data_IF_153752501234
#
_entry.id   IF_153752501234
#
_cell.length_a   1.000
_cell.length_b   1.000
_cell.length_c   1.000
_cell.angle_alpha   90.00
_cell.angle_beta   90.00
_cell.angle_gamma   90.00
#
_symmetry.space_group_name_H-M   'P 1'
#
loop_
_entity.id
_entity.type
_entity.pdbx_description
1 polymer ?
#
# COMPACT_ATOMS: atom_id res chain seq x y z
N UNK A 1 -2.35 -0.74 -28.00
CA UNK A 1 -1.85 -0.64 -26.81
C UNK A 1 -1.98 -1.27 -25.55
N UNK A 2 -1.28 -1.82 -25.10
CA UNK A 2 -1.59 -2.35 -23.69
C UNK A 2 -2.32 -1.70 -22.49
N UNK A 3 -3.50 -1.79 -22.23
CA UNK A 3 -3.50 -1.17 -21.48
C UNK A 3 -2.67 -1.08 -19.69
N UNK A 4 -2.43 -0.04 -18.87
CA UNK A 4 -1.12 -0.05 -18.01
C UNK A 4 -2.04 -0.66 -17.01
N UNK A 5 -0.73 -1.96 -16.57
CA UNK A 5 -1.78 -2.49 -15.85
C UNK A 5 -0.43 -2.40 -13.58
N UNK A 6 -1.14 -2.73 -13.37
CA UNK A 6 -1.07 -1.93 -11.90
C UNK A 6 0.18 -3.12 -11.31
N UNK A 7 1.66 -2.69 -11.04
CA UNK A 7 2.49 -3.10 -10.36
C UNK A 7 2.66 -3.23 -8.66
N UNK A 8 3.64 -4.11 -8.58
CA UNK A 8 3.77 -3.92 -6.48
C UNK A 8 5.11 -4.51 -6.65
N UNK A 9 5.87 -3.30 -6.89
CA UNK A 9 7.64 -3.59 -6.72
C UNK A 9 7.78 -3.32 -5.00
N UNK A 10 8.77 -4.44 -4.73
CA UNK A 10 9.56 -4.48 -3.70
C UNK A 10 10.93 -4.16 -3.80
N UNK A 11 11.49 -3.37 -3.08
CA UNK A 11 12.89 -2.85 -2.90
C UNK A 11 13.47 -3.25 -2.00
N UNK A 12 14.60 -3.97 -1.65
CA UNK A 12 15.75 -3.87 -0.22
C UNK A 12 16.70 -2.72 -0.64
N UNK A 13 16.73 -2.08 0.02
CA UNK A 13 17.59 -0.55 0.14
C UNK A 13 18.69 -0.74 1.80
N UNK A 14 19.79 -0.19 1.36
CA UNK A 14 20.77 0.29 2.64
C UNK A 14 19.74 1.20 3.22
N UNK A 15 19.98 1.04 5.08
CA UNK A 15 18.79 2.26 5.49
C UNK A 15 20.18 3.02 6.26
N UNK A 16 20.25 4.30 4.85
CA UNK A 16 20.86 5.27 4.84
C UNK A 16 20.41 6.01 4.25
N UNK A 17 20.82 7.28 4.81
CA UNK A 17 20.25 9.09 4.31
C UNK A 17 20.33 9.45 2.75
N UNK A 18 19.34 9.52 2.60
CA UNK A 18 19.23 9.69 0.91
C UNK A 18 19.18 8.27 -0.09
N UNK A 19 19.14 7.38 0.69
CA UNK A 19 18.84 6.01 -0.39
C UNK A 19 17.35 6.25 -0.69
N UNK A 20 16.32 6.77 -0.42
CA UNK A 20 14.89 6.47 -0.68
C UNK A 20 14.81 7.84 -1.35
N UNK A 21 15.82 8.96 -1.42
CA UNK A 21 15.71 9.88 -2.48
C UNK A 21 16.33 9.60 -3.84
N UNK A 22 17.51 8.50 -3.93
CA UNK A 22 17.87 8.32 -5.00
C UNK A 22 17.18 6.99 -5.65
N UNK A 23 16.20 6.46 -4.85
CA UNK A 23 15.18 5.59 -5.93
C UNK A 23 13.72 6.40 -5.95
N UNK A 24 13.50 7.49 -5.56
CA UNK A 24 12.18 8.32 -5.56
C UNK A 24 12.53 9.37 -6.83
N UNK A 25 13.60 9.60 -7.01
CA UNK A 25 14.19 10.00 -7.94
C UNK A 25 14.83 9.56 -9.50
N UNK A 26 15.02 8.38 -9.34
CA UNK A 26 14.94 7.42 -10.63
C UNK A 26 13.12 7.57 -11.04
N UNK A 27 12.14 6.82 -10.41
CA UNK A 27 11.20 7.41 -10.84
C UNK A 27 10.82 8.71 -11.16
N UNK A 28 11.31 9.93 -11.15
CA UNK A 28 10.59 10.87 -10.75
C UNK A 28 11.53 11.28 -12.28
N UNK A 29 12.48 11.31 -12.62
CA UNK A 29 13.68 11.43 -13.71
C UNK A 29 12.83 10.87 -14.86
N UNK A 30 12.30 9.42 -14.31
CA UNK A 30 11.70 8.77 -16.09
C UNK A 30 10.40 8.97 -16.05
N UNK A 31 9.70 9.83 -15.15
CA UNK A 31 8.00 9.99 -15.79
C UNK A 31 7.37 8.66 -14.95
N UNK A 32 8.01 8.03 -14.30
CA UNK A 32 6.64 6.75 -13.61
C UNK A 32 6.20 7.88 -11.97
N UNK A 33 5.21 6.85 -12.82
CA UNK A 33 4.22 7.75 -11.40
C UNK A 33 4.42 6.42 -10.65
N UNK A 34 4.42 7.26 -8.92
CA UNK A 34 4.04 6.29 -7.74
C UNK A 34 2.37 6.41 -7.52
N UNK A 35 1.92 5.38 -7.52
CA UNK A 35 0.72 5.25 -6.70
C UNK A 35 0.60 4.97 -4.97
N UNK A 36 1.23 4.53 -4.31
CA UNK A 36 2.11 4.34 -3.19
C UNK A 36 3.50 3.93 -3.11
N UNK A 37 3.82 4.50 -1.92
CA UNK A 37 5.22 4.09 -1.22
C UNK A 37 5.09 3.99 0.53
N UNK A 38 5.48 2.46 0.92
CA UNK A 38 6.37 2.05 2.19
C UNK A 38 7.43 2.19 2.40
N UNK A 39 7.61 2.23 3.09
CA UNK A 39 9.52 1.92 4.03
C UNK A 39 9.31 1.73 5.15
N UNK A 40 10.26 0.62 5.23
CA UNK A 40 10.52 0.72 6.75
C UNK A 40 11.63 -0.49 6.84
N UNK A 41 12.44 0.21 8.07
CA UNK A 41 13.26 -1.39 8.31
C UNK A 41 12.74 -2.47 8.28
N UNK A 42 13.88 -3.43 7.91
CA UNK A 42 13.79 -5.29 7.84
C UNK A 42 14.05 -5.37 9.54
N UNK A 43 14.02 -6.50 9.10
CA UNK A 43 15.05 -7.32 10.76
C UNK A 43 16.04 -7.22 10.84
N UNK A 44 16.69 -7.24 9.98
CA UNK A 44 18.16 -6.24 9.56
C UNK A 44 18.10 -4.84 9.83
N UNK A 45 18.29 -4.21 11.00
CA UNK A 45 18.47 -2.54 10.76
C UNK A 45 19.47 -1.73 9.73
N UNK A 46 20.03 -2.43 8.74
CA UNK A 46 21.20 -2.04 8.20
C UNK A 46 20.45 -2.03 6.63
N UNK A 47 18.74 -2.65 6.45
CA UNK A 47 18.51 -2.95 5.26
C UNK A 47 17.18 -2.30 5.70
N UNK A 48 16.89 -1.56 4.55
CA UNK A 48 15.14 -0.95 4.36
C UNK A 48 14.18 -1.62 3.21
N UNK A 49 13.08 -2.19 3.31
CA UNK A 49 12.50 -2.53 2.68
C UNK A 49 11.21 -1.00 1.95
N UNK A 50 11.34 -0.97 0.65
CA UNK A 50 10.38 -0.42 -0.07
C UNK A 50 9.01 -1.68 -0.49
N UNK A 51 7.81 -0.93 -0.45
CA UNK A 51 7.27 -1.60 -1.19
C UNK A 51 6.40 -0.47 -2.10
N UNK A 52 6.09 -0.48 -3.25
CA UNK A 52 6.14 0.83 -4.06
C UNK A 52 4.77 0.07 -5.20
N UNK A 53 3.49 0.80 -5.31
CA UNK A 53 2.50 0.70 -6.18
C UNK A 53 3.04 1.59 -7.77
N UNK A 54 3.25 0.91 -9.15
CA UNK A 54 3.29 1.92 -9.82
C UNK A 54 2.28 1.19 -11.09
N UNK A 55 2.10 2.23 -12.22
CA UNK A 55 0.97 1.79 -13.46
C UNK A 55 1.53 1.67 -14.40
N UNK A 56 1.99 0.32 -15.51
CA UNK A 56 2.86 0.37 -16.72
C UNK A 56 2.66 -0.75 -17.28
N UNK A 57 3.55 -0.33 -18.79
CA UNK A 57 3.34 -1.80 -19.46
C UNK A 57 4.47 -2.78 -18.95
N UNK A 58 4.36 -4.26 -19.04
CA UNK A 58 5.62 -4.81 -18.69
C UNK A 58 7.39 -4.71 -19.15
N UNK A 59 7.04 -4.17 -19.80
CA UNK A 59 8.52 -3.34 -21.07
C UNK A 59 9.04 -2.25 -19.78
N UNK A 60 7.93 -1.36 -19.73
CA UNK A 60 8.33 -0.24 -18.28
C UNK A 60 8.84 -0.56 -17.24
N UNK A 61 7.84 -2.11 -16.55
CA UNK A 61 8.55 -2.37 -15.08
C UNK A 61 9.79 -3.05 -15.64
N UNK A 62 10.44 -3.82 -16.17
CA UNK A 62 11.54 -4.71 -16.68
C UNK A 62 12.51 -3.25 -16.78
N UNK A 63 12.53 -2.13 -17.07
CA UNK A 63 13.53 -1.18 -17.14
C UNK A 63 13.39 -0.21 -15.47
N UNK A 64 12.34 -0.46 -15.33
CA UNK A 64 12.33 0.14 -13.41
C UNK A 64 13.40 -0.86 -13.04
N UNK A 65 12.83 -1.96 -12.71
CA UNK A 65 13.32 -3.04 -11.68
C UNK A 65 15.27 -2.68 -12.23
N UNK A 66 15.12 -3.32 -13.72
CA UNK A 66 16.91 -2.59 -14.00
C UNK A 66 17.60 -2.10 -14.12
N UNK A 67 16.71 -0.66 -13.77
CA UNK A 67 17.71 0.95 -12.99
C UNK A 67 17.68 1.14 -11.65
N UNK A 68 16.48 0.33 -11.10
CA UNK A 68 16.74 0.33 -9.62
C UNK A 68 17.72 -0.46 -9.41
N UNK A 69 18.41 -1.77 -9.84
CA UNK A 69 19.48 -2.27 -9.53
C UNK A 69 21.03 -1.89 -9.58
N UNK A 70 20.95 -0.54 -10.40
CA UNK A 70 22.39 -0.24 -10.78
C UNK A 70 22.64 0.87 -9.38
N UNK A 71 21.42 1.44 -8.45
CA UNK A 71 21.75 2.51 -7.60
C UNK A 71 22.33 2.07 -6.54
N UNK A 72 23.24 2.15 -6.48
CA UNK A 72 24.74 2.27 -5.24
C UNK A 72 24.03 1.28 -3.80
N UNK A 73 22.68 1.73 -3.17
CA UNK A 73 22.17 1.63 -2.13
C UNK A 73 21.15 0.46 -2.15
N UNK A 74 20.65 0.12 -3.45
CA UNK A 74 20.12 -0.96 -4.11
C UNK A 74 20.59 -2.24 -3.59
N UNK A 75 19.95 -2.96 -2.62
CA UNK A 75 20.38 -4.54 -2.60
C UNK A 75 19.71 -5.57 -3.35
N UNK A 76 18.46 -5.29 -3.73
CA UNK A 76 17.50 -6.13 -4.36
C UNK A 76 16.35 -5.44 -4.88
N UNK A 77 15.96 -5.82 -6.13
CA UNK A 77 13.97 -5.65 -6.58
C UNK A 77 13.76 -6.50 -7.34
N UNK A 78 12.40 -6.43 -7.09
CA UNK A 78 11.41 -7.54 -7.62
C UNK A 78 10.36 -6.93 -7.85
N UNK A 79 9.16 -7.26 -9.08
CA UNK A 79 8.08 -7.00 -9.39
C UNK A 79 7.30 -8.25 -8.60
N UNK A 80 6.79 -7.88 -7.90
CA UNK A 80 5.91 -9.29 -7.01
C UNK A 80 4.99 -9.35 -7.70
N UNK A 81 4.13 -8.65 -8.99
CA UNK A 81 3.02 -8.85 -9.05
C UNK A 81 2.63 -10.17 -10.06
N UNK A 82 3.90 -10.43 -10.77
CA UNK A 82 4.38 -11.77 -11.84
C UNK A 82 3.91 -13.09 -10.68
N UNK A 83 4.60 -13.00 -9.28
CA UNK A 83 4.20 -14.40 -8.48
C UNK A 83 2.83 -14.38 -7.75
N UNK A 84 2.72 -15.82 -7.05
CA UNK A 84 1.89 -15.82 -6.01
C UNK A 84 2.31 -14.84 -4.81
N UNK A 85 1.28 -13.88 -4.39
CA UNK A 85 1.73 -12.69 -3.23
C UNK A 85 0.25 -12.39 -2.36
N UNK A 86 1.01 -12.32 -1.30
CA UNK A 86 0.08 -11.69 -0.36
C UNK A 86 -0.09 -10.25 -0.23
N UNK A 87 -1.32 -9.54 -0.57
CA UNK A 87 -1.21 -7.68 -0.32
C UNK A 87 -1.87 -8.02 0.44
N UNK A 88 -1.68 -6.61 1.78
CA UNK A 88 -2.30 -6.06 2.37
C UNK A 88 -2.08 -4.19 2.35
N UNK A 89 -3.15 -3.82 2.88
CA UNK A 89 -2.83 -2.24 2.67
C UNK A 89 -4.13 -2.06 4.52
N UNK A 90 -3.51 -0.68 5.18
CA UNK A 90 -4.31 -0.48 6.41
C UNK A 90 -4.98 0.73 5.93
N UNK A 91 -6.34 0.56 6.35
CA UNK A 91 -7.06 2.06 6.30
C UNK A 91 -7.08 2.38 7.99
N UNK A 92 -7.38 4.08 8.38
CA UNK A 92 -8.05 4.31 9.02
C UNK A 92 -8.72 5.57 8.32
N UNK A 93 -10.26 5.21 9.48
CA UNK A 93 -11.10 6.36 8.75
C UNK A 93 -12.46 6.93 9.77
N UNK A 94 -12.39 8.69 9.53
CA UNK A 94 -12.85 8.69 10.70
C UNK A 94 -13.99 9.39 10.21
N UNK A 95 -15.39 9.22 10.70
CA UNK A 95 -16.96 9.52 10.35
C UNK A 95 -17.62 10.61 11.05
N UNK A 96 -18.09 11.21 10.93
CA UNK A 96 -19.69 11.85 11.72
C UNK A 96 -20.63 11.22 11.46
N UNK A 97 -21.05 10.18 12.88
CA UNK A 97 -22.24 9.25 11.87
C UNK A 97 -23.64 9.74 12.80
N UNK A 98 -24.87 9.70 11.83
CA UNK A 98 -25.96 9.88 12.25
C UNK A 98 -26.81 8.75 13.21
N UNK A 99 -27.54 9.06 14.67
CA UNK A 99 -27.94 8.07 15.08
C UNK A 99 -28.42 6.73 14.50
N UNK A 100 -29.11 7.30 13.33
CA UNK A 100 -29.98 6.07 12.83
C UNK A 100 -28.92 5.19 11.71
N UNK A 101 -27.35 5.54 11.62
CA UNK A 101 -26.89 4.89 11.03
C UNK A 101 -25.59 4.25 11.64
N UNK A 102 -26.05 4.53 12.71
CA UNK A 102 -24.73 3.63 13.97
C UNK A 102 -24.84 2.11 14.01
N UNK A 103 -26.10 1.49 13.84
CA UNK A 103 -26.51 -0.05 14.00
C UNK A 103 -26.12 -0.45 12.28
N UNK A 104 -26.71 0.01 11.52
CA UNK A 104 -25.90 -0.17 10.31
C UNK A 104 -24.81 -0.33 10.03
N UNK A 105 -24.18 0.93 10.40
CA UNK A 105 -22.64 1.12 10.32
C UNK A 105 -21.48 -0.06 10.90
N UNK A 106 -21.78 -0.36 11.90
CA UNK A 106 -21.56 -1.88 13.18
C UNK A 106 -21.74 -2.72 12.45
N UNK A 107 -22.65 -3.12 11.80
CA UNK A 107 -23.37 -4.30 10.65
C UNK A 107 -22.49 -4.61 9.94
N UNK A 108 -22.21 -3.19 8.61
CA UNK A 108 -20.75 -3.15 7.98
C UNK A 108 -19.77 -3.72 8.49
N UNK A 109 -19.50 -3.30 9.42
CA UNK A 109 -18.04 -3.15 10.16
C UNK A 109 -17.48 -4.87 10.47
N UNK A 110 -18.32 -5.78 10.82
CA UNK A 110 -18.52 -6.95 11.79
C UNK A 110 -18.42 -7.59 10.28
N UNK A 111 -19.42 -7.27 9.39
CA UNK A 111 -19.33 -8.25 7.87
C UNK A 111 -18.25 -7.75 6.49
N UNK A 112 -17.31 -6.53 7.22
CA UNK A 112 -15.85 -6.37 6.38
C UNK A 112 -14.51 -7.17 7.45
N UNK A 113 -15.05 -7.66 8.48
CA UNK A 113 -14.22 -7.86 9.42
C UNK A 113 -13.05 -6.48 10.41
N UNK A 114 -13.82 -5.81 9.63
CA UNK A 114 -13.18 -4.02 10.49
C UNK A 114 -12.85 -4.10 11.68
N UNK A 115 -12.24 -2.80 12.51
CA UNK A 115 -12.24 -2.66 13.87
C UNK A 115 -12.90 -1.44 14.23
N UNK A 116 -13.92 -1.07 15.02
CA UNK A 116 -14.22 0.09 15.62
C UNK A 116 -12.89 0.47 17.19
N UNK A 117 -12.55 1.64 16.41
CA UNK A 117 -11.43 1.74 17.35
C UNK A 117 -12.05 2.80 18.37
N UNK A 118 -13.09 3.75 17.90
CA UNK A 118 -13.66 4.80 18.91
C UNK A 118 -14.75 4.93 18.36
N UNK A 119 -15.68 4.50 19.25
CA UNK A 119 -17.30 4.09 18.95
C UNK A 119 -18.27 5.38 19.52
N UNK A 120 -18.32 6.51 19.06
CA UNK A 120 -18.96 7.90 19.51
C UNK A 120 -19.40 8.72 18.13
N UNK A 121 -20.86 8.93 18.19
CA UNK A 121 -21.37 9.17 16.89
C UNK A 121 -20.61 10.63 16.39
N UNK A 122 -20.08 11.49 17.03
CA UNK A 122 -19.60 12.47 16.28
C UNK A 122 -17.87 12.58 16.16
N UNK A 123 -17.23 11.12 15.92
CA UNK A 123 -15.62 10.55 15.90
C UNK A 123 -15.55 9.33 15.64
N UNK A 124 -16.29 8.32 15.02
CA UNK A 124 -16.27 7.64 14.85
C UNK A 124 -15.16 6.96 14.01
N UNK A 125 -14.29 6.11 15.01
CA UNK A 125 -13.35 5.58 14.12
C UNK A 125 -13.11 4.05 13.69
N UNK A 126 -12.72 3.56 12.14
CA UNK A 126 -12.55 2.53 11.90
C UNK A 126 -11.24 1.86 11.33
N UNK A 127 -10.97 0.78 11.89
CA UNK A 127 -9.04 0.49 10.59
C UNK A 127 -9.87 -0.76 9.73
N UNK A 128 -9.74 -0.93 9.18
CA UNK A 128 -9.80 -2.18 8.10
C UNK A 128 -8.12 -1.77 7.38
N UNK A 129 -7.72 -3.15 7.63
CA UNK A 129 -6.66 -4.43 7.00
C UNK A 129 -7.33 -5.72 6.32
N UNK A 130 -6.96 -5.27 4.51
CA UNK A 130 -7.24 -5.91 3.74
C UNK A 130 -6.64 -5.84 2.26
N UNK A 131 -6.96 -6.54 1.54
CA UNK A 131 -6.48 -6.23 -0.21
C UNK A 131 -6.83 -4.43 -0.50
N UNK A 132 -5.66 -3.74 -1.31
CA UNK A 132 -6.25 -2.55 -2.15
C UNK A 132 -7.48 -2.65 -2.51
N UNK A 133 -8.12 -3.64 -2.98
CA UNK A 133 -9.68 -3.85 -3.82
C UNK A 133 -10.59 -3.58 -2.88
N UNK A 134 -10.62 -4.68 -1.42
CA UNK A 134 -11.07 -4.75 -0.76
C UNK A 134 -11.59 -3.29 0.10
N UNK A 135 -10.23 -2.61 0.58
CA UNK A 135 -10.13 -1.24 1.16
C UNK A 135 -10.72 -0.25 -0.27
N UNK A 136 -10.58 -0.24 -1.15
CA UNK A 136 -11.27 0.68 -2.01
C UNK A 136 -12.87 0.49 -2.18
N UNK A 137 -13.20 -0.88 -2.24
CA UNK A 137 -14.60 -1.13 -2.03
C UNK A 137 -15.32 -0.55 -0.91
N UNK A 138 -14.32 -0.99 0.17
CA UNK A 138 -14.88 -0.11 1.43
C UNK A 138 -15.10 1.17 1.27
N UNK A 139 -14.65 1.72 0.60
CA UNK A 139 -14.02 3.68 0.56
C UNK A 139 -15.34 3.78 0.00
N UNK A 140 -15.38 3.32 -1.11
CA UNK A 140 -16.18 3.68 -1.33
C UNK A 140 -18.15 3.59 -1.22
N UNK A 141 -17.62 2.81 0.10
CA UNK A 141 -19.88 2.50 0.49
C UNK A 141 -19.59 3.24 1.32
N UNK A 142 -18.51 3.59 2.44
CA UNK A 142 -18.46 4.18 4.05
C UNK A 142 -19.50 5.57 4.13
N UNK A 143 -19.41 6.46 2.89
CA UNK A 143 -19.60 7.29 2.32
C UNK A 143 -21.65 7.73 2.99
N UNK A 144 -22.20 6.15 2.97
CA UNK A 144 -23.58 6.58 3.16
C UNK A 144 -24.05 6.20 4.33
N UNK A 145 -22.85 6.18 5.40
CA UNK A 145 -22.98 5.88 6.65
C UNK A 145 -23.06 7.59 7.58
N UNK A 146 -22.35 7.74 6.85
CA UNK A 146 -22.26 8.99 7.77
C UNK A 146 -21.20 9.99 6.60
N UNK A 147 -20.58 11.51 7.40
CA UNK A 147 -19.98 12.46 6.96
C UNK A 147 -18.44 11.74 7.01
N UNK A 148 -17.91 11.46 6.09
CA UNK A 148 -16.53 11.53 6.37
C UNK A 148 -15.15 12.63 6.73
N UNK A 149 -14.94 12.76 8.02
CA UNK A 149 -13.95 13.74 8.14
C UNK A 149 -12.56 13.33 8.20
N UNK A 150 -11.98 12.20 7.63
CA UNK A 150 -10.71 12.06 7.51
C UNK A 150 -10.89 10.32 7.40
N UNK A 151 -9.71 10.49 5.99
CA UNK A 151 -9.11 9.28 5.95
C UNK A 151 -7.36 8.93 5.26
N UNK A 152 -7.31 8.14 5.89
CA UNK A 152 -5.44 7.57 5.88
C UNK A 152 -5.05 6.29 5.23
N UNK A 153 -4.56 6.19 4.45
CA UNK A 153 -4.42 5.25 3.85
C UNK A 153 -2.63 4.57 3.95
N UNK A 154 -2.17 3.82 4.51
CA UNK A 154 -1.03 2.83 4.56
C UNK A 154 -0.20 2.91 2.89
N UNK A 155 -0.62 2.56 1.82
CA UNK A 155 -0.36 1.77 0.77
C UNK A 155 -0.71 0.31 0.93
N UNK A 156 0.31 -0.29 -0.11
CA UNK A 156 -0.45 -2.03 -0.15
C UNK A 156 1.21 -2.13 0.63
N UNK A 157 1.13 -3.02 1.34
CA UNK A 157 2.07 -3.68 1.75
C UNK A 157 2.14 -5.46 1.16
N UNK A 158 2.94 -5.84 0.50
CA UNK A 158 3.33 -7.37 -0.13
C UNK A 158 4.30 -8.22 0.43
N UNK A 159 3.91 -9.85 0.40
CA UNK A 159 4.97 -10.62 0.71
C UNK A 159 4.60 -11.74 -0.09
N UNK A 160 5.70 -12.55 -0.77
CA UNK A 160 5.12 -13.83 -1.18
C UNK A 160 4.65 -14.92 -0.90
N UNK A 161 4.02 -15.45 -0.75
CA UNK A 161 3.17 -16.76 -1.24
C UNK A 161 3.96 -17.94 -0.74
N UNK A 162 3.93 -18.56 -0.04
CA UNK A 162 4.84 -19.81 0.25
C UNK A 162 6.39 -19.97 1.03
N UNK A 163 7.24 -20.62 0.20
CA UNK A 163 8.58 -20.50 1.11
C UNK A 163 9.27 -19.49 0.16
N UNK A 164 9.16 -19.07 -0.91
CA UNK A 164 9.63 -17.28 -1.71
C UNK A 164 9.73 -16.24 -1.15
N UNK A 165 11.03 -15.57 -0.59
CA UNK A 165 11.39 -14.60 -0.36
C UNK A 165 12.26 -13.68 -1.11
N UNK A 166 11.91 -12.68 -1.04
CA UNK A 166 13.42 -11.28 -1.15
C UNK A 166 14.22 -11.24 -0.63
N UNK A 167 15.35 -11.44 -0.91
CA UNK A 167 16.80 -11.66 -0.04
C UNK A 167 17.71 -10.61 -0.58
N UNK A 168 18.41 -10.21 0.65
CA UNK A 168 19.15 -9.36 0.73
C UNK A 168 20.49 -10.14 -0.04
#
# INVERSE_FOLDING_TARGET
>A
MTTPQRHIISILLQNEVGALTRVTGLFSTRGYNIESLNVAATDDPTVSRITLVTSGSEQVMQQIVNQSLKLVDVVNVDDMTVDAHIERELLLVKLKVPANQLAPLHKLVEEVHARVLVDDAASFTIELTDSEAQVSRFISHIGKYGEVLELVRSGALAVYSGATTLKA
#
